data_IF_729479958277
#
_entry.id   IF_729479958277
#
_cell.length_a   1.000
_cell.length_b   1.000
_cell.length_c   1.000
_cell.angle_alpha   90.00
_cell.angle_beta   90.00
_cell.angle_gamma   90.00
#
_symmetry.space_group_name_H-M   'P 1'
#
loop_
_entity.id
_entity.type
_entity.pdbx_description
1 polymer ?
#
# COMPACT_ATOMS: atom_id res chain seq x y z
N UNK A 1 0.34 7.72 6.77
CA UNK A 1 1.27 6.65 6.08
C UNK A 1 2.39 6.67 5.96
N UNK A 2 3.22 5.47 6.58
CA UNK A 2 5.16 6.01 5.70
C UNK A 2 4.97 4.44 5.11
N UNK A 3 5.74 4.26 4.16
CA UNK A 3 6.45 3.27 3.21
C UNK A 3 7.70 3.42 3.54
N UNK A 4 8.19 1.86 3.28
CA UNK A 4 10.06 1.81 3.06
C UNK A 4 9.38 0.98 1.46
N UNK A 5 10.22 1.72 0.02
CA UNK A 5 9.74 1.04 -0.77
C UNK A 5 10.95 0.85 -1.81
N UNK A 6 10.89 -0.48 -2.19
CA UNK A 6 12.32 -0.36 -3.21
C UNK A 6 11.22 -0.62 -4.88
N UNK A 7 12.35 -0.01 -5.66
CA UNK A 7 12.02 0.17 -7.35
C UNK A 7 12.69 -0.50 -7.86
N UNK A 8 12.19 -1.76 -8.64
CA UNK A 8 13.01 -2.48 -9.80
C UNK A 8 12.28 -2.41 -11.00
N UNK A 9 13.47 -2.92 -11.85
CA UNK A 9 12.97 -3.08 -13.48
C UNK A 9 12.93 -4.11 -14.03
N UNK A 10 11.40 -4.70 -14.28
CA UNK A 10 11.43 -5.45 -14.97
C UNK A 10 10.97 -5.89 -16.61
N UNK A 11 11.67 -6.10 -17.18
CA UNK A 11 11.93 -5.89 -18.33
C UNK A 11 11.02 -4.28 -19.20
N UNK A 12 9.71 -4.03 -19.66
CA UNK A 12 9.35 -2.98 -19.69
C UNK A 12 8.36 -2.22 -18.73
N UNK A 13 7.96 -2.65 -17.44
CA UNK A 13 7.89 -2.28 -16.24
C UNK A 13 8.44 -2.36 -15.17
N UNK A 14 8.32 -0.99 -14.45
CA UNK A 14 8.81 -0.96 -12.93
C UNK A 14 8.04 -1.79 -11.96
N UNK A 15 8.59 -2.03 -10.81
CA UNK A 15 7.70 -2.45 -9.68
C UNK A 15 7.81 -1.83 -8.80
N UNK A 16 7.12 -1.47 -8.25
CA UNK A 16 7.34 -0.50 -6.58
C UNK A 16 6.94 -1.72 -5.30
N UNK A 17 7.50 -1.65 -4.67
CA UNK A 17 7.29 -2.70 -3.44
C UNK A 17 7.59 -2.02 -2.50
N UNK A 18 6.52 -2.39 -0.91
CA UNK A 18 6.52 -1.98 0.46
C UNK A 18 7.44 -2.68 0.82
N UNK A 19 8.31 -3.07 1.46
CA UNK A 19 9.14 -4.10 1.85
C UNK A 19 8.58 -4.31 3.52
N UNK A 20 7.77 -3.44 3.88
CA UNK A 20 6.91 -3.11 5.64
C UNK A 20 5.55 -4.63 5.05
N UNK A 21 4.68 -4.39 4.07
CA UNK A 21 3.66 -4.57 3.52
C UNK A 21 3.44 -5.95 2.64
N UNK A 22 4.87 -5.85 1.80
CA UNK A 22 4.82 -6.84 0.61
C UNK A 22 3.57 -6.75 -0.55
N UNK A 23 3.05 -5.34 -0.29
CA UNK A 23 1.81 -4.49 -1.16
C UNK A 23 2.99 -4.24 -2.48
N UNK A 24 2.83 -5.04 -3.88
CA UNK A 24 3.58 -4.00 -4.64
C UNK A 24 2.58 -3.71 -6.18
N UNK A 25 3.31 -2.96 -6.66
CA UNK A 25 2.41 -2.22 -8.01
C UNK A 25 3.47 -2.09 -8.88
N UNK A 26 2.56 -1.88 -10.15
CA UNK A 26 3.93 -1.76 -11.47
C UNK A 26 3.49 -0.27 -11.81
N UNK A 27 4.52 0.09 -13.19
CA UNK A 27 3.92 0.82 -13.82
C UNK A 27 5.55 1.17 -14.92
N UNK A 28 4.68 2.15 -15.85
CA UNK A 28 5.45 2.04 -17.26
C UNK A 28 6.94 2.76 -16.94
N UNK A 29 6.33 3.63 -15.56
CA UNK A 29 7.80 4.77 -15.76
C UNK A 29 8.14 4.33 -13.66
N UNK A 30 9.16 4.85 -12.94
CA UNK A 30 9.27 4.24 -11.62
C UNK A 30 7.92 5.09 -11.26
N UNK A 31 8.03 6.46 -11.48
CA UNK A 31 6.69 7.33 -10.71
C UNK A 31 5.20 6.91 -10.96
N UNK A 32 5.30 6.54 -11.68
CA UNK A 32 3.99 5.39 -11.65
C UNK A 32 3.67 4.44 -11.15
N UNK A 33 5.04 3.56 -11.00
CA UNK A 33 4.47 2.33 -10.47
C UNK A 33 4.92 2.73 -8.64
N UNK A 34 5.50 4.23 -8.49
CA UNK A 34 4.96 4.24 -6.88
C UNK A 34 3.62 4.83 -6.36
N UNK A 35 3.25 5.48 -7.71
CA UNK A 35 1.87 6.78 -7.90
C UNK A 35 0.63 5.43 -7.54
N UNK A 36 0.58 3.71 -8.29
CA UNK A 36 0.07 3.09 -8.46
C UNK A 36 0.41 1.86 -6.99
N UNK A 37 1.30 2.01 -6.43
CA UNK A 37 1.58 1.79 -4.88
C UNK A 37 1.03 2.24 -3.88
N UNK A 38 0.59 3.68 -4.02
CA UNK A 38 0.49 4.50 -2.93
C UNK A 38 -0.98 4.23 -3.28
N UNK A 39 -2.00 3.89 -4.05
CA UNK A 39 -3.19 3.56 -4.48
C UNK A 39 -3.07 1.92 -3.30
N UNK A 40 -2.42 0.86 -3.95
CA UNK A 40 -2.84 -0.23 -3.49
C UNK A 40 -2.69 -0.38 -1.89
N UNK A 41 -1.54 0.27 -1.29
CA UNK A 41 -1.24 0.44 -0.01
C UNK A 41 -2.33 0.85 0.88
N UNK A 42 -3.13 2.07 0.68
CA UNK A 42 -4.18 2.63 1.25
C UNK A 42 -5.72 1.74 1.06
N UNK A 43 -5.84 1.14 -0.16
CA UNK A 43 -6.63 -0.21 -0.79
C UNK A 43 -6.74 -1.28 0.56
N UNK A 44 -5.39 -1.82 0.34
CA UNK A 44 -4.91 -2.73 0.96
C UNK A 44 -5.49 -2.59 2.62
N UNK A 45 -4.98 -1.40 3.06
CA UNK A 45 -5.43 -0.89 4.76
C UNK A 45 -6.11 -1.02 5.00
N UNK A 46 -7.95 -0.37 4.12
CA UNK A 46 -9.16 0.01 4.08
C UNK A 46 -9.67 -1.24 4.03
N UNK A 47 -9.38 -2.88 3.38
CA UNK A 47 -9.74 -4.39 3.26
C UNK A 47 -9.35 -4.58 4.93
N UNK A 48 -8.13 -4.46 5.23
CA UNK A 48 -7.57 -4.87 6.74
C UNK A 48 -8.48 -4.37 7.80
N UNK A 49 -8.84 -3.12 7.60
CA UNK A 49 -9.55 -2.58 8.61
C UNK A 49 -11.21 -2.91 8.52
N UNK A 50 -11.65 -3.47 7.43
CA UNK A 50 -12.74 -3.80 7.15
C UNK A 50 -13.22 -5.44 8.20
N UNK A 51 -11.64 -6.20 7.75
CA UNK A 51 -11.80 -7.89 8.29
C UNK A 51 -11.77 -7.70 9.53
N UNK A 52 -10.93 -6.91 9.87
CA UNK A 52 -10.74 -6.42 12.10
C UNK A 52 -11.82 -6.61 12.67
N UNK A 53 -11.18 -7.84 13.78
CA UNK A 53 -12.66 -8.30 14.46
C UNK A 53 -13.24 -7.32 15.23
N UNK A 54 -14.68 -6.55 14.71
CA UNK A 54 -15.16 -5.77 15.46
C UNK A 54 -16.03 -6.38 16.76
N UNK A 55 -15.73 -6.41 17.57
CA UNK A 55 -15.92 -6.91 19.41
C UNK A 55 -16.61 -5.18 19.54
N UNK A 56 -17.59 -6.06 20.70
CA UNK A 56 -18.07 -4.69 21.96
C UNK A 56 -16.86 -3.81 22.53
N UNK A 57 -16.91 -2.43 22.18
CA UNK A 57 -16.28 -1.63 22.74
C UNK A 57 -15.07 -1.23 21.50
N UNK A 58 -15.11 -1.66 20.66
CA UNK A 58 -14.07 -1.65 19.61
C UNK A 58 -14.71 -0.29 18.66
N UNK A 59 -13.38 0.38 18.61
CA UNK A 59 -14.02 1.67 17.71
C UNK A 59 -13.01 2.18 16.24
N UNK A 60 -12.95 2.46 15.28
CA UNK A 60 -11.96 2.78 14.22
C UNK A 60 -11.73 4.36 14.12
N UNK A 61 -10.48 4.54 14.56
CA UNK A 61 -10.07 5.90 14.87
C UNK A 61 -9.08 6.20 13.33
N UNK A 62 -9.35 7.91 12.95
CA UNK A 62 -8.35 8.57 12.06
C UNK A 62 -7.59 9.50 12.86
N UNK A 63 -6.28 9.11 12.23
CA UNK A 63 -5.42 10.14 13.35
C UNK A 63 -4.74 10.95 11.85
N UNK A 64 -4.84 11.83 11.55
CA UNK A 64 -3.99 13.17 11.27
C UNK A 64 -2.50 12.76 11.90
N UNK A 65 -1.53 12.28 10.72
CA UNK A 65 0.18 12.41 10.99
C UNK A 65 1.07 12.97 10.22
#
# INVERSE_FOLDING_TARGET
>A
MKAVVQVEKEGKWYVATDLVTHVADQGRTREEAVRNLRKGLRQHYEVLLELAPKRRGTKVLQFEV
#
